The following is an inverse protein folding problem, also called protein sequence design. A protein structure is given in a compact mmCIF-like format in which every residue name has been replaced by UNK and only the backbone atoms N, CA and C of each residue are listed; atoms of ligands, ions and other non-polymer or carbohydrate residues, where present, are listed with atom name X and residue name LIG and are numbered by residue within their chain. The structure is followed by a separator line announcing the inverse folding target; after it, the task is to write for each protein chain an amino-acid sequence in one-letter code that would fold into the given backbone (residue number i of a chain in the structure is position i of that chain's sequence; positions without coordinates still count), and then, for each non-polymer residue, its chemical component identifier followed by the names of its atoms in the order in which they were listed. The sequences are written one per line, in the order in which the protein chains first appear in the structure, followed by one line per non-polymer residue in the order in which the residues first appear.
data_IF_013581992384
#
_entry.id   IF_013581992384
#
_cell.length_a   1.000
_cell.length_b   1.000
_cell.length_c   1.000
_cell.angle_alpha   90.00
_cell.angle_beta   90.00
_cell.angle_gamma   90.00
#
_symmetry.space_group_name_H-M   'P 1'
#
loop_
_entity.id
_entity.type
_entity.pdbx_description
1 polymer ?
#
# COMPACT_ATOMS: atom_id res chain seq x y z
N UNK A 1 -32.17 -32.81 -29.04
CA UNK A 1 -32.21 -32.33 -27.42
C UNK A 1 -31.13 -31.84 -27.90
N UNK A 2 -30.44 -30.29 -27.54
CA UNK A 2 -29.97 -29.29 -27.37
C UNK A 2 -29.21 -28.84 -25.95
N UNK A 3 -28.48 -29.21 -25.14
CA UNK A 3 -27.57 -28.75 -24.06
C UNK A 3 -27.44 -27.40 -24.04
N UNK A 4 -28.22 -26.44 -23.67
CA UNK A 4 -27.56 -25.51 -23.32
C UNK A 4 -26.33 -24.96 -21.87
N UNK A 5 -25.24 -24.99 -22.10
CA UNK A 5 -23.93 -24.55 -21.38
C UNK A 5 -24.47 -23.70 -20.83
N UNK A 6 -24.54 -23.17 -19.88
CA UNK A 6 -24.84 -22.04 -19.44
C UNK A 6 -23.31 -22.05 -18.36
N UNK A 7 -22.55 -21.29 -19.21
CA UNK A 7 -21.55 -20.37 -19.14
C UNK A 7 -21.61 -19.31 -17.65
N UNK A 8 -21.04 -19.69 -16.36
CA UNK A 8 -21.09 -18.79 -14.78
C UNK A 8 -20.01 -18.37 -15.20
N UNK A 9 -19.87 -17.06 -16.04
CA UNK A 9 -18.36 -16.34 -15.45
C UNK A 9 -18.85 -15.69 -14.34
N UNK A 10 -17.61 -16.34 -13.26
CA UNK A 10 -17.52 -15.85 -12.57
C UNK A 10 -16.75 -14.20 -12.17
N UNK A 11 -17.40 -13.39 -11.94
CA UNK A 11 -17.47 -12.37 -12.06
C UNK A 11 -16.00 -11.90 -10.76
N UNK A 12 -14.94 -12.44 -10.77
CA UNK A 12 -13.79 -11.84 -9.88
C UNK A 12 -13.48 -10.21 -10.15
N UNK A 13 -14.13 -9.55 -9.07
CA UNK A 13 -14.52 -8.44 -9.26
C UNK A 13 -12.58 -7.31 -9.12
N UNK A 14 -11.94 -7.68 -9.94
CA UNK A 14 -10.54 -7.40 -9.65
C UNK A 14 -10.88 -5.45 -9.73
N UNK A 15 -10.90 -5.33 -8.37
CA UNK A 15 -10.93 -3.77 -8.22
C UNK A 15 -9.48 -3.38 -9.47
N UNK A 16 -9.75 -2.66 -10.44
CA UNK A 16 -9.13 -2.24 -11.32
C UNK A 16 -8.18 -1.18 -10.66
N UNK A 17 -6.52 -1.53 -10.97
CA UNK A 17 -5.50 -0.88 -11.03
C UNK A 17 -5.43 0.29 -11.44
N UNK A 18 -6.29 1.11 -10.80
CA UNK A 18 -6.15 2.62 -11.20
C UNK A 18 -4.80 3.25 -10.97
N UNK A 19 -4.23 4.34 -11.30
CA UNK A 19 -3.22 4.89 -11.20
C UNK A 19 -3.25 6.05 -9.77
N UNK A 20 -2.50 5.87 -9.65
CA UNK A 20 -2.19 6.05 -8.14
C UNK A 20 -2.84 8.10 -8.35
N UNK A 21 -3.65 8.75 -8.09
CA UNK A 21 -4.31 10.35 -7.97
C UNK A 21 -3.73 10.85 -6.72
N UNK A 22 -2.16 11.61 -6.42
CA UNK A 22 -1.54 11.64 -5.03
C UNK A 22 -1.26 13.03 -5.19
N UNK A 23 -2.34 14.18 -6.13
CA UNK A 23 -2.24 15.29 -6.25
C UNK A 23 -2.98 15.80 -4.96
N UNK A 24 -3.64 15.32 -4.12
CA UNK A 24 -4.56 15.72 -3.06
C UNK A 24 -3.65 15.17 -1.82
N UNK A 25 -2.53 15.07 -1.73
CA UNK A 25 -1.46 14.77 -0.89
C UNK A 25 -1.64 15.91 0.26
N UNK A 26 -1.83 16.16 1.64
CA UNK A 26 -1.22 17.45 2.05
C UNK A 26 -0.35 16.36 3.29
N UNK A 27 0.51 17.40 4.07
CA UNK A 27 1.06 17.50 5.01
C UNK A 27 0.09 17.92 5.92
N UNK A 28 -0.24 16.79 7.13
CA UNK A 28 -0.77 17.73 8.35
C UNK A 28 -0.42 18.54 9.20
N UNK A 29 -0.98 18.99 9.44
CA UNK A 29 -1.11 20.21 10.37
C UNK A 29 0.44 20.78 11.91
N UNK A 30 0.84 19.11 12.08
CA UNK A 30 1.77 19.07 12.84
C UNK A 30 2.87 18.04 12.47
N UNK A 31 2.80 18.38 10.68
CA UNK A 31 3.96 17.93 10.16
C UNK A 31 4.90 16.42 10.15
N UNK A 32 3.18 15.88 11.23
CA UNK A 32 3.96 14.34 11.39
C UNK A 32 4.16 13.12 10.48
N UNK A 33 2.95 13.53 9.61
CA UNK A 33 2.56 12.61 8.31
C UNK A 33 1.60 12.95 7.30
N UNK A 34 2.24 12.30 5.99
CA UNK A 34 1.47 12.74 4.98
C UNK A 34 -0.05 12.23 4.53
N UNK A 35 -1.43 13.02 4.01
CA UNK A 35 -2.64 12.28 4.39
C UNK A 35 -3.23 12.88 2.92
N UNK A 36 -3.86 11.93 2.37
CA UNK A 36 -4.76 12.29 1.12
C UNK A 36 -5.82 11.23 0.71
N UNK A 37 -6.05 10.84 -0.46
CA UNK A 37 -6.57 9.99 -1.55
C UNK A 37 -5.49 9.41 -3.07
N UNK A 38 -5.56 7.91 -2.98
CA UNK A 38 -4.63 7.91 -3.49
C UNK A 38 -5.20 7.14 -4.79
N UNK A 39 -6.32 6.86 -5.11
CA UNK A 39 -7.35 6.97 -5.92
C UNK A 39 -8.96 6.83 -5.71
N UNK A 40 -9.87 6.14 -6.06
CA UNK A 40 -11.33 6.45 -6.21
C UNK A 40 -11.41 4.90 -4.99
N UNK A 41 -11.88 4.94 -4.08
CA UNK A 41 -11.83 4.18 -2.83
C UNK A 41 -10.66 3.86 -1.85
N UNK A 42 -9.34 4.65 -2.25
CA UNK A 42 -8.64 4.37 -1.45
C UNK A 42 -7.47 5.59 -0.80
N UNK A 43 -7.61 5.33 0.74
CA UNK A 43 -6.98 6.83 1.47
C UNK A 43 -6.07 5.86 1.30
N UNK A 44 -4.46 7.06 1.79
CA UNK A 44 -3.18 7.27 1.48
C UNK A 44 -3.03 8.22 3.06
N UNK A 45 -1.88 7.36 3.73
CA UNK A 45 -1.01 8.28 4.14
C UNK A 45 0.47 7.58 4.60
N UNK A 46 1.28 8.93 4.90
CA UNK A 46 2.74 8.25 4.76
C UNK A 46 3.00 9.19 6.08
N UNK A 47 3.93 8.64 6.95
CA UNK A 47 5.04 8.61 8.29
C UNK A 47 6.01 7.61 8.11
N UNK A 48 6.81 8.26 9.05
CA UNK A 48 8.13 7.90 9.16
C UNK A 48 8.75 7.16 11.02
N UNK A 49 8.99 6.51 11.22
CA UNK A 49 9.55 5.55 12.38
C UNK A 49 11.13 6.15 12.43
N UNK A 50 11.52 6.84 13.47
CA UNK A 50 10.80 7.84 14.60
C UNK A 50 10.10 8.47 13.57
N UNK A 51 8.89 9.03 14.29
CA UNK A 51 7.98 9.97 13.98
C UNK A 51 9.07 11.34 13.46
N UNK A 52 9.07 12.19 12.83
CA UNK A 52 9.74 13.47 12.85
C UNK A 52 8.75 14.61 11.10
N UNK A 53 9.25 15.37 11.47
CA UNK A 53 8.96 16.47 10.43
C UNK A 53 8.86 16.01 9.25
N UNK A 54 8.05 16.48 8.61
CA UNK A 54 8.07 15.86 7.07
C UNK A 54 8.81 16.79 5.83
N UNK A 55 9.60 17.95 6.95
CA UNK A 55 10.38 18.34 5.86
C UNK A 55 11.95 17.70 5.64
N UNK A 56 12.09 16.69 6.38
CA UNK A 56 12.86 15.22 5.88
C UNK A 56 12.46 14.51 5.57
N UNK A 57 11.42 14.08 4.65
CA UNK A 57 10.82 13.46 3.95
C UNK A 57 9.81 14.14 2.30
N UNK A 58 10.60 13.96 1.58
CA UNK A 58 9.99 14.35 0.08
C UNK A 58 8.94 13.33 -0.64
N UNK A 59 7.98 14.31 -0.90
CA UNK A 59 7.01 13.45 -1.06
C UNK A 59 6.14 14.50 -2.28
N UNK A 60 6.22 13.57 -3.41
CA UNK A 60 5.45 14.49 -5.30
C UNK A 60 4.73 12.97 -5.44
N UNK A 61 4.08 14.16 -6.94
CA UNK A 61 3.70 13.13 -7.99
C UNK A 61 4.06 13.50 -9.10
N UNK A 62 4.84 12.30 -9.64
CA UNK A 62 5.39 12.32 -10.77
C UNK A 62 4.89 11.34 -11.79
N UNK A 63 4.75 11.71 -13.28
CA UNK A 63 4.36 10.32 -14.31
C UNK A 63 3.34 9.28 -14.03
N UNK A 64 2.25 10.03 -12.71
CA UNK A 64 1.31 8.98 -12.32
C UNK A 64 1.83 8.12 -11.54
N UNK A 65 2.86 8.14 -10.35
CA UNK A 65 3.34 7.42 -9.82
C UNK A 65 3.35 8.50 -8.95
N UNK A 66 3.37 7.89 -7.21
CA UNK A 66 3.79 8.34 -5.99
C UNK A 66 5.31 8.70 -5.53
N UNK A 67 5.51 9.62 -5.49
CA UNK A 67 7.51 9.16 -5.39
C UNK A 67 7.48 9.73 -4.25
N UNK A 68 8.59 9.20 -3.19
CA UNK A 68 8.78 9.28 -2.02
C UNK A 68 10.43 8.87 -2.11
N UNK A 69 11.04 10.49 -1.89
CA UNK A 69 12.61 10.19 -1.61
C UNK A 69 12.97 9.82 -0.15
N UNK A 70 14.04 9.24 0.56
CA UNK A 70 13.76 8.74 1.60
C UNK A 70 15.07 8.89 2.03
N UNK A 71 15.99 9.51 1.18
CA UNK A 71 17.35 9.96 0.93
C UNK A 71 17.79 10.43 2.30
N UNK A 72 17.42 11.91 2.45
CA UNK A 72 17.46 12.22 3.98
C UNK A 72 17.03 11.97 4.60
N UNK A 73 15.71 11.53 5.20
CA UNK A 73 15.46 11.02 6.26
C UNK A 73 16.70 9.53 6.61
N UNK A 74 17.35 8.67 5.89
CA UNK A 74 17.64 7.61 6.31
C UNK A 74 19.47 8.18 6.59
N UNK A 75 19.86 9.28 6.46
CA UNK A 75 21.03 10.02 7.04
C UNK A 75 21.00 10.03 8.41
N UNK A 76 20.07 10.30 9.44
CA UNK A 76 19.65 10.31 10.40
C UNK A 76 20.00 8.85 11.41
N UNK A 77 20.62 9.05 11.87
CA UNK A 77 21.24 7.78 12.90
C UNK A 77 19.97 6.72 13.51
N UNK A 78 19.04 7.62 13.78
CA UNK A 78 18.20 6.81 14.62
C UNK A 78 16.79 6.54 13.21
N UNK A 79 17.03 6.74 12.52
CA UNK A 79 16.12 6.70 11.33
C UNK A 79 15.87 4.97 11.27
N UNK A 80 14.71 4.48 11.02
CA UNK A 80 14.20 3.15 10.88
C UNK A 80 13.41 2.64 9.73
N UNK A 81 12.15 3.27 9.38
CA UNK A 81 11.37 3.27 7.77
C UNK A 81 10.66 3.82 7.90
N UNK A 82 10.05 4.06 6.76
CA UNK A 82 9.23 5.16 6.19
C UNK A 82 8.06 4.14 5.94
N UNK A 83 6.96 4.53 6.58
CA UNK A 83 5.65 3.66 6.32
C UNK A 83 4.30 3.96 5.85
N UNK A 84 4.27 3.95 4.25
CA UNK A 84 2.89 4.12 3.94
C UNK A 84 1.92 3.34 3.68
N UNK A 85 0.61 4.04 3.76
CA UNK A 85 -0.69 2.88 3.59
C UNK A 85 -1.42 3.04 2.94
N UNK A 86 -2.06 2.19 2.31
CA UNK A 86 -3.40 2.82 1.18
C UNK A 86 -4.41 1.82 1.84
N UNK A 87 -5.43 2.92 2.49
CA UNK A 87 -6.51 2.03 3.22
C UNK A 87 -7.61 1.81 2.05
N UNK A 88 -8.42 0.91 2.52
CA UNK A 88 -9.51 0.42 1.62
C UNK A 88 -10.51 1.11 2.03
N UNK A 89 -11.61 2.06 0.87
CA UNK A 89 -12.30 2.16 1.59
C UNK A 89 -13.83 2.10 1.49
N UNK A 90 -13.81 0.89 0.02
CA UNK A 90 -14.60 0.43 -0.46
C UNK A 90 -14.83 -1.09 -0.33
N UNK A 91 -15.72 -1.88 -0.61
CA UNK A 91 -15.84 -3.03 -0.49
C UNK A 91 -15.20 -4.43 0.16
N UNK A 92 -14.71 -3.67 1.49
CA UNK A 92 -14.26 -4.62 2.56
C UNK A 92 -15.03 -5.89 2.80
N UNK A 93 -16.23 -5.63 2.58
CA UNK A 93 -16.92 -7.09 2.86
C UNK A 93 -16.99 -8.40 1.92
N UNK A 94 -16.22 -7.71 0.66
CA UNK A 94 -16.07 -8.97 -0.28
C UNK A 94 -14.71 -9.46 -0.11
N UNK A 95 -13.80 -8.62 1.05
CA UNK A 95 -12.93 -9.31 1.20
C UNK A 95 -12.45 -10.04 2.18
N UNK A 96 -13.72 -10.37 3.26
CA UNK A 96 -13.66 -11.00 4.50
C UNK A 96 -13.77 -12.46 4.26
N UNK A 97 -13.44 -13.55 4.98
CA UNK A 97 -12.92 -14.67 4.74
C UNK A 97 -12.46 -15.39 3.72
N UNK A 98 -11.56 -14.39 3.16
CA UNK A 98 -11.05 -14.67 1.83
C UNK A 98 -9.72 -14.35 1.44
N UNK A 99 -9.35 -15.94 1.16
CA UNK A 99 -7.66 -15.76 0.36
C UNK A 99 -7.56 -14.34 -0.52
N UNK A 100 -7.07 -13.33 0.08
CA UNK A 100 -7.07 -11.86 -0.58
C UNK A 100 -5.30 -11.48 -0.58
N UNK A 101 -4.70 -10.77 -1.97
CA UNK A 101 -3.44 -10.60 -2.56
C UNK A 101 -3.34 -8.97 -2.20
N UNK A 102 -2.80 -8.59 -1.89
CA UNK A 102 -2.40 -6.96 -2.00
C UNK A 102 -1.13 -7.36 -2.96
N UNK A 103 -1.31 -6.40 -4.40
CA UNK A 103 -0.03 -6.34 -5.18
C UNK A 103 0.60 -4.73 -5.21
N UNK A 104 1.52 -4.42 -5.17
CA UNK A 104 2.40 -3.14 -5.75
C UNK A 104 3.18 -2.93 -6.64
N UNK A 105 3.07 -2.36 -7.42
CA UNK A 105 4.30 -2.06 -8.69
C UNK A 105 4.84 -0.47 -8.07
N UNK A 106 6.06 -1.03 -8.26
CA UNK A 106 7.23 -0.13 -7.16
C UNK A 106 8.73 -0.10 -8.03
N UNK A 107 9.34 0.73 -8.00
CA UNK A 107 10.44 0.96 -8.50
C UNK A 107 11.47 1.78 -7.06
N UNK A 108 12.66 1.63 -7.64
CA UNK A 108 13.32 1.89 -6.36
C UNK A 108 14.79 2.87 -7.06
N UNK A 109 15.00 3.75 -7.56
CA UNK A 109 15.94 4.90 -8.56
C UNK A 109 17.32 5.01 -7.42
N UNK A 110 18.22 4.76 -8.21
CA UNK A 110 19.52 5.28 -7.39
C UNK A 110 20.08 3.69 -6.27
N UNK A 111 19.72 2.71 -6.31
CA UNK A 111 20.48 1.52 -5.56
C UNK A 111 19.27 0.58 -5.42
N UNK A 112 19.40 -0.13 -4.47
CA UNK A 112 18.31 -0.96 -3.93
C UNK A 112 17.40 -1.13 -2.63
N UNK A 113 16.25 -0.59 -3.16
CA UNK A 113 15.48 -0.60 -1.93
C UNK A 113 15.01 -1.39 -1.35
N UNK A 114 14.46 -1.39 -0.07
CA UNK A 114 14.22 -2.44 0.66
C UNK A 114 12.99 -2.28 1.01
N UNK A 115 11.76 -3.13 1.07
CA UNK A 115 10.36 -2.75 1.42
C UNK A 115 9.66 -4.18 1.87
N UNK A 116 9.12 -3.84 3.04
CA UNK A 116 8.10 -4.70 3.81
C UNK A 116 6.81 -4.71 3.19
N UNK A 117 6.02 -5.42 2.67
CA UNK A 117 4.86 -5.83 2.28
C UNK A 117 3.86 -6.41 3.24
N UNK A 118 2.58 -5.37 3.44
CA UNK A 118 1.87 -5.99 4.77
C UNK A 118 0.53 -6.26 3.96
N UNK A 119 -0.69 -7.01 3.71
CA UNK A 119 -1.89 -6.83 4.68
C UNK A 119 -1.86 -6.07 6.23
N UNK A 120 -2.49 -5.02 6.16
CA UNK A 120 -3.14 -4.81 7.75
C UNK A 120 -4.20 -4.79 7.47
N UNK A 121 -4.83 -4.72 9.31
CA UNK A 121 -6.00 -4.21 9.17
C UNK A 121 -6.99 -4.87 11.16
N UNK A 122 -7.55 -4.12 11.11
CA UNK A 122 -8.17 -4.33 12.42
C UNK A 122 -9.65 -5.52 12.48
N UNK A 123 -9.75 -5.98 13.72
CA UNK A 123 -10.87 -7.25 14.03
C UNK A 123 -11.43 -6.37 15.04
N UNK A 124 -12.90 -6.78 15.25
CA UNK A 124 -14.16 -5.95 15.71
C UNK A 124 -13.96 -4.84 16.12
N UNK A 125 -14.10 -4.53 17.44
CA UNK A 125 -13.09 -2.87 17.87
C UNK A 125 -12.15 -3.23 18.71
N UNK A 126 -10.89 -3.87 18.44
CA UNK A 126 -9.72 -4.64 18.71
C UNK A 126 -8.88 -3.97 17.84
N UNK A 127 -7.17 -3.60 18.38
CA UNK A 127 -5.90 -3.80 18.27
C UNK A 127 -5.51 -3.71 16.61
N UNK A 128 -5.44 -3.01 16.23
CA UNK A 128 -4.78 -3.16 14.96
C UNK A 128 -3.80 -4.42 14.85
N UNK A 129 -4.23 -6.02 13.57
CA UNK A 129 -3.46 -6.73 13.65
C UNK A 129 -2.53 -6.71 12.23
N UNK A 130 -1.46 -6.83 11.78
CA UNK A 130 -0.17 -6.78 11.00
C UNK A 130 -0.77 -8.45 10.48
N UNK A 131 -1.32 -8.65 9.45
CA UNK A 131 -1.09 -9.51 8.44
C UNK A 131 0.18 -9.85 8.34
N UNK A 132 0.97 -10.91 7.94
CA UNK A 132 2.51 -11.26 7.92
C UNK A 132 3.19 -10.22 6.82
N UNK A 133 4.42 -9.72 7.23
CA UNK A 133 5.22 -8.92 6.28
C UNK A 133 5.82 -10.15 5.76
N UNK A 134 5.95 -9.89 3.98
CA UNK A 134 6.68 -10.29 2.76
C UNK A 134 8.05 -9.11 3.26
N UNK A 135 9.24 -9.63 3.06
CA UNK A 135 10.21 -8.38 3.02
C UNK A 135 10.55 -8.67 1.12
N UNK A 136 10.89 -7.87 0.49
CA UNK A 136 11.32 -7.45 -1.22
C UNK A 136 12.33 -6.42 -1.29
N UNK A 137 13.12 -7.26 -2.01
CA UNK A 137 14.39 -6.39 -2.36
C UNK A 137 14.06 -5.97 -3.94
N UNK A 138 13.86 -4.37 -3.99
CA UNK A 138 13.64 -3.99 -5.22
C UNK A 138 14.45 -2.67 -5.36
N UNK A 139 14.83 -3.30 -7.02
CA UNK A 139 15.90 -2.53 -7.54
C UNK A 139 14.97 -2.89 -9.34
N UNK A 140 15.17 -1.28 -9.77
CA UNK A 140 14.02 -1.05 -10.83
C UNK A 140 12.46 -1.18 -10.56
N UNK A 141 12.28 -1.60 -11.64
CA UNK A 141 10.59 -1.94 -12.08
C UNK A 141 10.17 -2.85 -11.32
N UNK A 142 9.54 -3.39 -10.33
CA UNK A 142 8.99 -5.08 -9.77
C UNK A 142 7.23 -4.62 -9.28
N UNK A 143 6.87 -5.75 -9.85
CA UNK A 143 5.70 -6.19 -8.88
C UNK A 143 5.83 -7.27 -7.83
N UNK A 144 5.55 -6.29 -6.33
CA UNK A 144 5.44 -7.11 -5.30
C UNK A 144 4.10 -7.39 -4.80
N UNK A 145 4.53 -8.67 -4.66
CA UNK A 145 2.87 -9.42 -4.24
C UNK A 145 2.75 -10.17 -2.96
N UNK A 146 2.14 -10.17 -1.89
CA UNK A 146 1.80 -10.68 -0.69
C UNK A 146 0.47 -11.00 -0.54
N UNK A 147 0.24 -12.79 -0.30
CA UNK A 147 -1.38 -12.99 -0.34
C UNK A 147 -1.61 -13.68 1.48
N UNK A 148 -2.91 -13.30 1.81
CA UNK A 148 -2.90 -14.45 3.05
C UNK A 148 -4.46 -14.24 3.22
N UNK A 149 -5.04 -15.46 3.93
CA UNK A 149 -6.51 -15.50 4.45
C UNK A 149 -6.64 -14.40 5.11
N UNK A 150 -7.75 -13.84 5.16
CA UNK A 150 -8.31 -12.81 5.88
C UNK A 150 -9.31 -13.62 6.75
N UNK A 151 -9.68 -12.81 8.46
CA UNK A 151 -10.28 -13.24 9.00
C UNK A 151 -11.49 -12.51 8.47
N UNK A 152 -12.73 -13.17 8.88
CA UNK A 152 -14.28 -12.87 8.10
C UNK A 152 -15.00 -11.59 9.30
N UNK A 153 -14.27 -10.90 10.54
CA UNK A 153 -14.67 -10.08 10.95
C UNK A 153 -13.45 -8.92 11.15
N UNK A 154 -12.93 -9.04 9.92
CA UNK A 154 -11.97 -8.20 9.75
C UNK A 154 -13.02 -6.22 9.14
N UNK A 155 -12.75 -5.22 10.04
CA UNK A 155 -13.93 -4.11 9.37
C UNK A 155 -12.66 -3.10 8.62
N UNK A 156 -11.02 -2.85 8.84
CA UNK A 156 -10.65 -2.27 7.79
C UNK A 156 -9.40 -3.10 7.18
N UNK A 157 -9.05 -3.03 5.72
CA UNK A 157 -7.73 -3.23 5.55
C UNK A 157 -6.55 -2.53 5.04
N UNK A 158 -5.82 -2.18 4.82
CA UNK A 158 -4.40 -1.58 4.09
C UNK A 158 -3.62 -2.27 3.49
N UNK A 159 -3.18 -2.01 2.76
CA UNK A 159 -1.19 -2.35 2.09
C UNK A 159 -0.56 -1.17 2.83
N UNK A 160 -0.21 -1.64 3.43
CA UNK A 160 1.65 -1.11 4.10
C UNK A 160 2.68 -1.62 3.29
N UNK A 161 3.01 -0.61 3.16
CA UNK A 161 4.31 -0.62 2.95
C UNK A 161 5.52 0.15 3.89
N UNK A 162 6.63 -1.09 4.20
CA UNK A 162 7.62 -0.27 5.00
C UNK A 162 9.07 -0.25 4.71
N UNK A 163 9.37 1.02 3.73
CA UNK A 163 10.72 1.31 3.49
C UNK A 163 11.40 1.71 3.94
N UNK A 164 12.36 0.90 3.92
CA UNK A 164 13.54 0.57 4.85
C UNK A 164 15.09 0.60 4.86
N UNK A 165 15.24 1.46 3.17
CA UNK A 165 16.57 2.16 2.73
C UNK A 165 16.38 3.13 2.09
N UNK A 166 17.11 3.99 2.19
CA UNK A 166 17.85 5.07 0.80
C UNK A 166 17.58 4.77 -0.49
N UNK A 167 16.03 5.56 -0.83
CA UNK A 167 16.21 5.71 -2.47
C UNK A 167 15.32 6.68 -2.16
N UNK A 168 14.96 6.49 -4.10
CA UNK A 168 13.74 7.32 -4.43
C UNK A 168 12.70 6.33 -4.87
N UNK A 169 11.84 6.33 -3.82
CA UNK A 169 10.85 5.01 -4.66
C UNK A 169 9.33 5.36 -5.17
N UNK A 170 9.47 4.97 -6.38
CA UNK A 170 7.94 5.55 -7.36
C UNK A 170 6.75 4.23 -7.19
N UNK A 171 5.96 4.68 -6.77
CA UNK A 171 4.67 3.42 -6.26
C UNK A 171 4.19 3.75 -7.39
N UNK A 172 3.73 3.39 -8.31
CA UNK A 172 2.81 3.02 -9.79
C UNK A 172 1.49 3.05 -9.83
N UNK A 173 1.49 1.70 -8.67
CA UNK A 173 -0.04 0.73 -8.29
C UNK A 173 -0.03 0.52 -6.67
N UNK A 174 -1.34 0.19 -6.55
CA UNK A 174 -1.44 -0.84 -5.17
C UNK A 174 -2.40 -0.93 -5.35
N UNK A 175 -3.09 -2.27 -5.96
CA UNK A 175 -3.95 -3.01 -5.68
C UNK A 175 -4.47 -4.10 -4.79
N UNK A 176 -5.60 -4.47 -4.04
CA UNK A 176 -6.23 -5.65 -3.53
C UNK A 176 -7.56 -6.75 -4.30
N UNK A 177 -6.80 -7.85 -4.39
CA UNK A 177 -7.84 -8.79 -4.81
C UNK A 177 -8.11 -9.81 -3.65
N UNK A 178 -9.44 -10.21 -4.00
CA UNK A 178 -9.42 -11.98 -3.43
C UNK A 178 -10.12 -13.02 -4.89
N UNK A 179 -9.61 -14.02 -4.55
CA UNK A 179 -10.06 -15.23 -5.00
C UNK A 179 -11.18 -16.00 -4.21
#
# INVERSE_FOLDING_TARGET
MKKSLILLAALAGALSAQALDVNNLKANDNGKFWSGRAAEGYGISIGTEPKVLYNTLKVSSADGALVIDTREFFKRPDARKIVTRFYIKNNIAALKGKETSAKVQIQAEEGSGAVNLYLEGNRGTEKKHYFTAQPFAVSGCSEIVHTKQLPEDVNDIAIRLDLNKPAVYRIFNAAISAK
#
